data_IF_767202213152
#
_entry.id   IF_767202213152
#
_cell.length_a   1.000
_cell.length_b   1.000
_cell.length_c   1.000
_cell.angle_alpha   90.00
_cell.angle_beta   90.00
_cell.angle_gamma   90.00
#
_symmetry.space_group_name_H-M   'P 1'
#
loop_
_entity.id
_entity.type
_entity.pdbx_description
1 polymer ?
2 non-polymer ?
3 non-polymer ?
4 non-polymer ?
5 water ?
#
# COMPACT_ATOMS: atom_id res chain seq x y z
N UNK A 5 26.82 8.17 17.95
CA UNK A 5 26.30 6.85 18.32
C UNK A 5 24.77 6.90 18.48
N UNK A 6 24.13 7.77 17.71
CA UNK A 6 22.68 7.86 17.70
C UNK A 6 22.12 6.79 16.78
N UNK A 7 21.01 6.17 17.18
CA UNK A 7 20.37 5.18 16.32
C UNK A 7 19.23 5.80 15.53
N UNK A 8 18.92 5.20 14.39
CA UNK A 8 17.92 5.73 13.47
C UNK A 8 16.53 5.33 13.91
N UNK A 9 15.50 5.82 13.19
CA UNK A 9 14.13 5.37 13.46
C UNK A 9 13.94 3.90 13.07
N UNK A 10 12.80 3.33 13.43
CA UNK A 10 12.44 2.01 12.93
C UNK A 10 12.26 2.12 11.42
N UNK A 11 11.66 3.22 10.98
CA UNK A 11 11.51 3.50 9.55
C UNK A 11 11.18 4.97 9.31
N UNK A 12 11.47 5.43 8.09
CA UNK A 12 11.06 6.75 7.65
C UNK A 12 9.81 6.59 6.79
N UNK A 13 8.95 7.62 6.78
CA UNK A 13 7.80 7.59 5.91
C UNK A 13 6.94 8.83 6.03
N UNK A 14 5.91 8.90 5.18
CA UNK A 14 4.92 9.96 5.26
C UNK A 14 3.75 9.50 6.11
N UNK A 15 3.47 10.25 7.17
CA UNK A 15 2.39 9.91 8.08
C UNK A 15 1.18 10.82 7.87
N UNK A 16 0.06 10.22 7.50
CA UNK A 16 -1.16 10.97 7.21
C UNK A 16 -1.71 11.65 8.44
N UNK A 17 -2.39 12.78 8.23
CA UNK A 17 -3.09 13.47 9.30
C UNK A 17 -4.29 12.63 9.73
N UNK A 18 -4.93 13.02 10.82
CA UNK A 18 -6.12 12.33 11.30
C UNK A 18 -7.19 12.32 10.21
N UNK A 19 -7.45 13.49 9.64
CA UNK A 19 -8.52 13.65 8.65
C UNK A 19 -8.27 12.85 7.37
N UNK A 20 -7.07 12.98 6.81
CA UNK A 20 -6.75 12.32 5.56
C UNK A 20 -6.65 10.80 5.74
N UNK A 21 -6.23 10.37 6.92
CA UNK A 21 -6.13 8.94 7.21
C UNK A 21 -7.51 8.30 7.27
N UNK A 22 -8.44 8.96 7.97
CA UNK A 22 -9.80 8.45 8.07
C UNK A 22 -10.46 8.42 6.70
N UNK A 23 -10.19 9.43 5.88
CA UNK A 23 -10.72 9.48 4.53
C UNK A 23 -10.28 8.28 3.71
N UNK A 24 -9.00 7.95 3.80
CA UNK A 24 -8.45 6.81 3.06
C UNK A 24 -8.92 5.49 3.69
N UNK A 25 -8.89 5.42 5.01
CA UNK A 25 -9.29 4.21 5.71
C UNK A 25 -10.72 3.85 5.34
N UNK A 26 -11.60 4.85 5.34
CA UNK A 26 -13.00 4.63 5.03
C UNK A 26 -13.18 4.15 3.58
N UNK A 27 -12.44 4.75 2.66
CA UNK A 27 -12.50 4.35 1.26
C UNK A 27 -12.05 2.91 1.11
N UNK A 28 -11.01 2.54 1.86
CA UNK A 28 -10.52 1.17 1.87
C UNK A 28 -11.58 0.21 2.35
N UNK A 29 -12.26 0.58 3.43
CA UNK A 29 -13.32 -0.26 3.99
C UNK A 29 -14.44 -0.45 2.99
N UNK A 30 -14.89 0.64 2.37
CA UNK A 30 -15.98 0.57 1.39
C UNK A 30 -15.57 -0.34 0.24
N UNK A 31 -14.33 -0.24 -0.19
CA UNK A 31 -13.82 -1.07 -1.28
C UNK A 31 -13.91 -2.56 -0.91
N UNK A 32 -13.47 -2.90 0.30
CA UNK A 32 -13.54 -4.29 0.75
C UNK A 32 -14.99 -4.79 0.77
N UNK A 33 -15.89 -3.95 1.24
CA UNK A 33 -17.30 -4.32 1.35
C UNK A 33 -17.92 -4.49 -0.05
N UNK A 34 -17.56 -3.59 -0.96
CA UNK A 34 -18.07 -3.63 -2.32
C UNK A 34 -17.47 -4.79 -3.11
N UNK A 35 -16.17 -5.00 -2.98
CA UNK A 35 -15.48 -6.07 -3.70
C UNK A 35 -16.02 -7.43 -3.26
N UNK A 36 -16.14 -7.62 -1.96
CA UNK A 36 -16.64 -8.87 -1.41
C UNK A 36 -18.03 -9.22 -1.90
N UNK A 37 -18.81 -8.19 -2.24
CA UNK A 37 -20.19 -8.39 -2.70
C UNK A 37 -20.30 -8.46 -4.22
N UNK A 38 -19.20 -8.19 -4.91
CA UNK A 38 -19.23 -8.16 -6.37
C UNK A 38 -19.17 -9.57 -6.94
N UNK A 39 -20.03 -9.84 -7.93
CA UNK A 39 -20.16 -11.20 -8.47
C UNK A 39 -18.86 -11.71 -9.09
N UNK A 40 -18.12 -10.82 -9.75
CA UNK A 40 -16.83 -11.18 -10.32
C UNK A 40 -15.88 -11.73 -9.26
N UNK A 41 -15.88 -11.12 -8.09
CA UNK A 41 -15.02 -11.56 -7.00
C UNK A 41 -15.49 -12.90 -6.43
N UNK A 42 -16.78 -12.97 -6.10
CA UNK A 42 -17.37 -14.20 -5.58
C UNK A 42 -17.05 -15.40 -6.50
N UNK A 43 -17.07 -15.15 -7.80
CA UNK A 43 -16.84 -16.20 -8.79
C UNK A 43 -15.43 -16.79 -8.69
N UNK A 44 -14.47 -15.98 -8.26
CA UNK A 44 -13.08 -16.38 -8.24
C UNK A 44 -12.57 -16.72 -6.85
N UNK A 45 -13.49 -16.95 -5.91
CA UNK A 45 -13.13 -17.18 -4.52
C UNK A 45 -12.12 -18.31 -4.34
N UNK A 46 -12.21 -19.33 -5.18
CA UNK A 46 -11.34 -20.50 -5.04
C UNK A 46 -9.91 -20.19 -5.49
N UNK A 47 -9.72 -18.99 -6.03
CA UNK A 47 -8.38 -18.50 -6.33
C UNK A 47 -7.90 -17.54 -5.26
N UNK A 48 -8.81 -17.13 -4.37
CA UNK A 48 -8.49 -16.21 -3.29
C UNK A 48 -8.17 -16.97 -2.01
N UNK A 49 -9.04 -17.91 -1.65
CA UNK A 49 -8.81 -18.78 -0.51
C UNK A 49 -8.61 -20.21 -0.99
N UNK A 50 -7.80 -20.96 -0.27
CA UNK A 50 -7.46 -22.33 -0.67
C UNK A 50 -7.62 -23.28 0.50
N UNK A 51 -8.86 -23.69 0.76
CA UNK A 51 -9.15 -24.58 1.86
C UNK A 51 -10.57 -25.10 1.82
N UNK A 52 -11.10 -25.43 3.00
CA UNK A 52 -12.41 -26.04 3.10
C UNK A 52 -13.51 -25.01 3.31
N UNK A 53 -13.24 -23.76 2.94
CA UNK A 53 -14.25 -22.70 3.03
C UNK A 53 -15.51 -23.12 2.30
N UNK A 54 -16.67 -22.90 2.93
CA UNK A 54 -17.93 -23.16 2.22
C UNK A 54 -18.10 -22.21 1.05
N UNK A 55 -18.99 -22.53 0.12
CA UNK A 55 -19.25 -21.67 -1.03
C UNK A 55 -19.87 -20.34 -0.59
N UNK A 56 -20.27 -20.28 0.67
CA UNK A 56 -20.88 -19.07 1.24
C UNK A 56 -19.99 -17.85 1.06
N UNK A 57 -20.41 -16.73 1.64
CA UNK A 57 -19.76 -15.45 1.37
C UNK A 57 -18.65 -15.09 2.36
N UNK A 58 -17.55 -14.59 1.80
CA UNK A 58 -16.40 -14.14 2.57
C UNK A 58 -16.46 -12.63 2.77
N UNK A 59 -16.46 -12.21 4.03
CA UNK A 59 -16.41 -10.80 4.37
C UNK A 59 -14.95 -10.37 4.44
N UNK A 60 -14.54 -9.51 3.52
CA UNK A 60 -13.13 -9.12 3.40
C UNK A 60 -12.67 -8.23 4.54
N UNK A 61 -13.58 -7.45 5.12
CA UNK A 61 -13.24 -6.63 6.27
C UNK A 61 -12.71 -7.54 7.38
N UNK A 62 -13.37 -8.68 7.56
CA UNK A 62 -12.97 -9.68 8.53
C UNK A 62 -11.67 -10.35 8.11
N UNK A 63 -11.59 -10.73 6.83
CA UNK A 63 -10.42 -11.41 6.30
C UNK A 63 -9.15 -10.58 6.56
N UNK A 64 -9.24 -9.29 6.30
CA UNK A 64 -8.13 -8.37 6.56
C UNK A 64 -8.28 -7.77 7.97
N UNK A 65 -8.30 -8.65 8.96
CA UNK A 65 -8.54 -8.24 10.34
C UNK A 65 -7.42 -7.44 10.97
N UNK A 66 -6.19 -7.65 10.52
CA UNK A 66 -5.05 -6.92 11.05
C UNK A 66 -4.90 -5.59 10.32
N UNK A 67 -5.40 -4.52 10.94
CA UNK A 67 -5.38 -3.20 10.32
C UNK A 67 -4.59 -2.23 11.18
N UNK A 68 -4.03 -1.18 10.56
CA UNK A 68 -3.40 -0.13 11.36
C UNK A 68 -4.40 0.37 12.40
N UNK A 69 -3.96 0.49 13.66
CA UNK A 69 -4.86 0.92 14.75
C UNK A 69 -5.11 2.42 14.76
N UNK A 70 -4.18 3.19 14.20
CA UNK A 70 -4.28 4.64 14.21
C UNK A 70 -4.09 5.24 12.83
N UNK A 71 -3.28 6.29 12.74
CA UNK A 71 -3.07 6.94 11.46
C UNK A 71 -2.32 6.03 10.49
N UNK A 72 -2.53 6.27 9.20
CA UNK A 72 -1.90 5.46 8.17
C UNK A 72 -0.60 6.14 7.74
N UNK A 73 0.27 5.40 7.06
CA UNK A 73 1.54 5.95 6.61
C UNK A 73 2.04 5.29 5.35
N UNK A 74 2.86 6.01 4.62
CA UNK A 74 3.55 5.46 3.45
C UNK A 74 5.03 5.39 3.80
N UNK A 75 5.53 4.16 3.94
CA UNK A 75 6.92 3.93 4.30
C UNK A 75 7.84 4.23 3.13
N UNK A 76 8.98 4.86 3.41
CA UNK A 76 10.00 5.05 2.40
C UNK A 76 11.15 4.07 2.61
N UNK A 77 11.78 4.14 3.78
CA UNK A 77 12.90 3.26 4.09
C UNK A 77 12.77 2.66 5.48
N UNK A 78 12.71 1.34 5.54
CA UNK A 78 12.72 0.61 6.81
C UNK A 78 14.17 0.50 7.27
N UNK A 79 14.44 1.02 8.47
CA UNK A 79 15.82 1.15 8.95
C UNK A 79 16.14 0.21 10.12
N UNK A 80 15.11 -0.24 10.83
CA UNK A 80 15.31 -1.04 12.04
C UNK A 80 16.41 -0.44 12.92
N UNK A 81 16.31 0.88 13.13
CA UNK A 81 17.23 1.58 14.03
C UNK A 81 18.69 1.49 13.58
N UNK A 82 18.89 1.31 12.27
CA UNK A 82 20.23 1.27 11.71
C UNK A 82 20.73 -0.12 11.36
N UNK A 83 19.96 -1.14 11.74
CA UNK A 83 20.37 -2.53 11.52
C UNK A 83 20.04 -3.02 10.12
N UNK A 84 19.09 -2.37 9.46
CA UNK A 84 18.74 -2.73 8.09
C UNK A 84 19.81 -2.23 7.11
N UNK A 85 20.13 -3.03 6.12
CA UNK A 85 21.10 -2.64 5.12
C UNK A 85 20.63 -1.39 4.39
N UNK A 86 21.52 -0.41 4.27
CA UNK A 86 21.20 0.83 3.57
C UNK A 86 20.57 1.89 4.46
N UNK A 87 20.34 1.56 5.72
CA UNK A 87 19.66 2.47 6.65
C UNK A 87 20.47 3.74 6.89
N UNK A 88 21.71 3.58 7.34
CA UNK A 88 22.59 4.71 7.61
C UNK A 88 22.77 5.55 6.35
N UNK A 89 22.98 4.89 5.23
CA UNK A 89 23.19 5.56 3.96
C UNK A 89 21.98 6.43 3.61
N UNK A 90 20.79 5.88 3.81
CA UNK A 90 19.55 6.60 3.51
C UNK A 90 19.39 7.81 4.43
N UNK A 91 19.58 7.60 5.72
CA UNK A 91 19.34 8.64 6.72
C UNK A 91 20.29 9.83 6.56
N UNK A 92 21.50 9.57 6.09
CA UNK A 92 22.53 10.60 5.98
C UNK A 92 22.25 11.61 4.87
N UNK A 93 21.35 11.26 3.95
CA UNK A 93 21.08 12.11 2.78
C UNK A 93 20.56 13.48 3.19
N UNK A 94 21.07 14.51 2.53
CA UNK A 94 20.62 15.88 2.78
C UNK A 94 19.12 16.03 2.60
N UNK A 95 18.58 15.40 1.55
CA UNK A 95 17.17 15.55 1.22
C UNK A 95 16.27 14.91 2.29
N UNK A 96 16.77 13.86 2.92
CA UNK A 96 16.04 13.23 4.01
C UNK A 96 16.03 14.14 5.23
N UNK A 97 17.20 14.66 5.59
CA UNK A 97 17.33 15.56 6.73
C UNK A 97 16.56 16.86 6.50
N UNK A 98 16.60 17.38 5.27
CA UNK A 98 15.93 18.62 4.93
C UNK A 98 14.42 18.45 4.91
N UNK A 99 13.96 17.26 4.50
CA UNK A 99 12.54 16.99 4.37
C UNK A 99 11.92 16.55 5.70
N UNK A 100 12.78 16.28 6.68
CA UNK A 100 12.31 15.77 7.96
C UNK A 100 11.38 16.76 8.64
N UNK A 101 10.10 16.40 8.74
CA UNK A 101 9.10 17.23 9.37
C UNK A 101 8.28 18.05 8.38
N UNK A 102 8.62 17.94 7.11
CA UNK A 102 7.96 18.72 6.07
C UNK A 102 6.63 18.10 5.67
N UNK A 103 5.70 18.94 5.21
CA UNK A 103 4.38 18.48 4.78
C UNK A 103 4.40 18.13 3.30
N UNK A 104 3.69 17.06 2.95
CA UNK A 104 3.60 16.57 1.58
C UNK A 104 2.17 16.17 1.27
N UNK A 105 1.87 16.03 -0.02
CA UNK A 105 0.60 15.45 -0.45
C UNK A 105 0.86 14.18 -1.24
N UNK A 106 0.19 13.10 -0.84
CA UNK A 106 0.34 11.82 -1.52
C UNK A 106 -0.84 11.56 -2.44
N UNK A 107 -0.55 11.18 -3.68
CA UNK A 107 -1.59 10.89 -4.65
C UNK A 107 -1.91 9.40 -4.66
N UNK A 108 -3.14 9.06 -4.32
CA UNK A 108 -3.60 7.67 -4.32
C UNK A 108 -4.32 7.39 -5.63
N UNK A 109 -3.79 6.48 -6.43
CA UNK A 109 -4.34 6.23 -7.75
C UNK A 109 -5.17 4.95 -7.80
N UNK A 110 -4.99 4.07 -6.82
CA UNK A 110 -5.67 2.78 -6.86
C UNK A 110 -5.74 2.13 -5.48
N UNK A 111 -6.78 1.32 -5.29
CA UNK A 111 -6.88 0.45 -4.12
C UNK A 111 -6.76 -0.97 -4.64
N UNK A 112 -6.13 -1.84 -3.86
CA UNK A 112 -5.92 -3.21 -4.32
C UNK A 112 -6.05 -4.22 -3.20
N UNK A 113 -6.36 -5.45 -3.60
CA UNK A 113 -6.56 -6.55 -2.67
C UNK A 113 -5.89 -7.79 -3.23
N UNK A 114 -5.21 -8.53 -2.36
CA UNK A 114 -4.64 -9.81 -2.72
C UNK A 114 -5.00 -10.78 -1.60
N UNK A 115 -4.68 -12.07 -1.79
CA UNK A 115 -4.94 -13.01 -0.69
C UNK A 115 -4.18 -12.67 0.58
N UNK A 116 -3.20 -11.76 0.49
CA UNK A 116 -2.35 -11.44 1.63
C UNK A 116 -2.61 -10.06 2.24
N UNK A 117 -2.84 -9.06 1.40
CA UNK A 117 -2.96 -7.69 1.87
C UNK A 117 -4.02 -6.88 1.15
N UNK A 118 -4.45 -5.81 1.82
CA UNK A 118 -5.27 -4.78 1.22
C UNK A 118 -4.49 -3.47 1.36
N UNK A 119 -4.37 -2.72 0.27
CA UNK A 119 -3.59 -1.50 0.31
C UNK A 119 -4.01 -0.45 -0.69
N UNK A 120 -3.29 0.67 -0.68
CA UNK A 120 -3.53 1.76 -1.62
C UNK A 120 -2.23 2.08 -2.34
N UNK A 121 -2.32 2.24 -3.65
CA UNK A 121 -1.15 2.58 -4.45
C UNK A 121 -0.87 4.08 -4.42
N UNK A 122 0.35 4.44 -4.04
CA UNK A 122 0.76 5.84 -4.02
C UNK A 122 1.62 6.16 -5.23
N UNK A 123 1.31 7.28 -5.88
CA UNK A 123 2.08 7.74 -7.03
C UNK A 123 2.91 8.95 -6.63
N UNK A 124 4.17 8.71 -6.28
CA UNK A 124 5.03 9.76 -5.74
C UNK A 124 5.36 10.82 -6.78
N UNK A 125 5.44 12.07 -6.32
CA UNK A 125 5.90 13.17 -7.14
C UNK A 125 7.41 13.03 -7.30
N UNK A 126 7.98 13.81 -8.22
CA UNK A 126 9.43 13.83 -8.41
C UNK A 126 10.12 14.23 -7.11
N UNK A 127 9.58 15.26 -6.45
CA UNK A 127 10.13 15.71 -5.17
C UNK A 127 10.12 14.59 -4.14
N UNK A 128 9.01 13.87 -4.08
CA UNK A 128 8.86 12.79 -3.10
C UNK A 128 9.71 11.58 -3.47
N UNK A 129 9.94 11.38 -4.77
CA UNK A 129 10.79 10.29 -5.23
C UNK A 129 12.23 10.47 -4.76
N UNK A 130 12.64 11.71 -4.51
CA UNK A 130 13.98 11.96 -4.01
C UNK A 130 14.15 11.31 -2.63
N UNK A 131 13.03 11.10 -1.94
CA UNK A 131 13.04 10.51 -0.60
C UNK A 131 12.85 8.99 -0.66
N UNK A 132 12.82 8.43 -1.86
CA UNK A 132 12.72 6.98 -2.00
C UNK A 132 14.10 6.36 -2.00
N UNK A 133 14.29 5.29 -1.23
CA UNK A 133 15.62 4.68 -1.11
C UNK A 133 16.08 4.01 -2.40
N UNK A 134 17.40 4.00 -2.61
CA UNK A 134 18.00 3.31 -3.73
C UNK A 134 19.03 2.30 -3.20
N UNK A 135 18.53 1.15 -2.77
CA UNK A 135 19.34 0.18 -2.04
C UNK A 135 20.10 -0.78 -2.95
N UNK A 136 21.10 -1.43 -2.37
CA UNK A 136 21.84 -2.47 -3.06
C UNK A 136 21.00 -3.74 -3.09
N UNK A 137 20.29 -4.02 -2.00
CA UNK A 137 19.38 -5.14 -1.93
C UNK A 137 17.97 -4.68 -2.30
N UNK A 138 17.53 -5.06 -3.49
CA UNK A 138 16.21 -4.68 -3.98
C UNK A 138 15.28 -5.87 -4.05
N UNK A 139 13.97 -5.64 -3.83
CA UNK A 139 13.01 -6.69 -4.16
C UNK A 139 13.07 -6.97 -5.65
N UNK A 140 13.19 -8.25 -6.03
CA UNK A 140 13.34 -8.60 -7.43
C UNK A 140 12.20 -8.06 -8.29
N UNK A 141 11.05 -7.83 -7.66
CA UNK A 141 9.86 -7.38 -8.38
C UNK A 141 9.89 -5.89 -8.68
N UNK A 142 10.84 -5.16 -8.09
CA UNK A 142 10.98 -3.74 -8.37
C UNK A 142 11.78 -3.51 -9.65
N UNK A 143 12.57 -4.50 -10.04
CA UNK A 143 13.37 -4.42 -11.25
C UNK A 143 12.48 -4.36 -12.48
N UNK A 144 12.75 -3.39 -13.35
CA UNK A 144 11.98 -3.23 -14.57
C UNK A 144 10.83 -2.25 -14.42
N UNK A 145 10.55 -1.84 -13.18
CA UNK A 145 9.50 -0.86 -12.91
C UNK A 145 10.12 0.47 -12.53
N UNK A 146 9.38 1.56 -12.75
CA UNK A 146 9.86 2.89 -12.34
C UNK A 146 10.19 2.93 -10.86
N UNK A 147 11.25 3.67 -10.48
CA UNK A 147 11.60 3.84 -9.07
C UNK A 147 10.39 4.30 -8.26
N UNK A 148 10.21 3.74 -7.06
CA UNK A 148 9.15 4.17 -6.18
C UNK A 148 7.80 3.53 -6.46
N UNK A 149 7.77 2.56 -7.36
CA UNK A 149 6.53 1.86 -7.69
C UNK A 149 5.99 1.12 -6.49
N UNK A 150 6.88 0.73 -5.58
CA UNK A 150 6.51 0.02 -4.36
C UNK A 150 5.71 0.90 -3.40
N UNK A 151 5.77 2.21 -3.61
CA UNK A 151 5.12 3.16 -2.71
C UNK A 151 3.63 2.82 -2.51
N UNK A 152 3.25 2.60 -1.26
CA UNK A 152 1.88 2.21 -0.95
C UNK A 152 1.52 2.50 0.50
N UNK A 153 0.24 2.32 0.81
CA UNK A 153 -0.24 2.40 2.19
C UNK A 153 -0.92 1.10 2.55
N UNK A 154 -0.53 0.52 3.68
CA UNK A 154 -1.14 -0.71 4.16
C UNK A 154 -2.50 -0.42 4.80
N UNK A 155 -3.53 -1.10 4.33
CA UNK A 155 -4.88 -0.94 4.88
C UNK A 155 -5.30 -2.14 5.73
N UNK A 156 -4.76 -3.31 5.41
CA UNK A 156 -5.07 -4.52 6.16
C UNK A 156 -4.24 -5.71 5.72
N UNK A 157 -4.11 -6.69 6.62
CA UNK A 157 -3.35 -7.89 6.33
C UNK A 157 -4.08 -9.15 6.77
N UNK A 158 -3.86 -10.24 6.04
CA UNK A 158 -4.36 -11.54 6.47
C UNK A 158 -3.64 -11.93 7.74
N UNK A 159 -4.24 -12.85 8.50
CA UNK A 159 -3.78 -13.14 9.85
C UNK A 159 -2.27 -13.37 9.98
N UNK A 160 -1.69 -14.15 9.07
CA UNK A 160 -0.29 -14.52 9.19
C UNK A 160 0.61 -13.76 8.21
N UNK A 161 0.16 -12.58 7.80
CA UNK A 161 0.91 -11.74 6.86
C UNK A 161 1.42 -10.48 7.56
N UNK A 162 2.62 -10.06 7.20
CA UNK A 162 3.21 -8.85 7.77
C UNK A 162 3.00 -7.66 6.84
N UNK A 163 2.83 -6.46 7.40
CA UNK A 163 2.56 -5.25 6.62
C UNK A 163 3.54 -5.01 5.46
N UNK A 164 4.78 -5.45 5.61
CA UNK A 164 5.76 -5.27 4.54
C UNK A 164 5.29 -5.91 3.24
N UNK A 165 4.45 -6.92 3.35
CA UNK A 165 3.97 -7.65 2.17
C UNK A 165 3.16 -6.76 1.23
N UNK A 166 2.60 -5.68 1.76
CA UNK A 166 1.72 -4.83 0.96
C UNK A 166 2.44 -4.21 -0.23
N UNK A 167 3.60 -3.62 0.02
CA UNK A 167 4.39 -3.03 -1.05
C UNK A 167 4.85 -4.09 -2.03
N UNK A 168 5.17 -5.28 -1.52
CA UNK A 168 5.62 -6.37 -2.36
C UNK A 168 4.48 -6.87 -3.24
N UNK A 169 3.27 -6.85 -2.70
CA UNK A 169 2.09 -7.24 -3.46
C UNK A 169 1.85 -6.26 -4.61
N UNK A 170 2.05 -4.98 -4.32
CA UNK A 170 1.84 -3.95 -5.34
C UNK A 170 2.83 -4.13 -6.49
N UNK A 171 4.09 -4.37 -6.16
CA UNK A 171 5.11 -4.60 -7.17
C UNK A 171 4.74 -5.78 -8.05
N UNK A 172 4.21 -6.83 -7.45
CA UNK A 172 3.77 -8.00 -8.21
C UNK A 172 2.64 -7.62 -9.14
N UNK A 173 1.69 -6.86 -8.61
CA UNK A 173 0.55 -6.38 -9.42
C UNK A 173 1.02 -5.52 -10.58
N UNK A 174 1.96 -4.61 -10.31
CA UNK A 174 2.45 -3.71 -11.34
C UNK A 174 3.27 -4.47 -12.39
N UNK A 175 3.96 -5.52 -11.97
CA UNK A 175 4.67 -6.39 -12.90
C UNK A 175 3.65 -7.08 -13.81
N UNK A 176 2.51 -7.46 -13.22
CA UNK A 176 1.45 -8.14 -13.95
C UNK A 176 0.80 -7.20 -14.98
N UNK A 177 0.51 -5.97 -14.56
CA UNK A 177 -0.21 -5.03 -15.40
C UNK A 177 0.70 -4.37 -16.44
N UNK A 178 2.00 -4.65 -16.36
CA UNK A 178 2.94 -4.11 -17.34
C UNK A 178 3.03 -5.05 -18.54
N UNK A 182 -3.61 -3.68 -21.22
CA UNK A 182 -4.29 -4.37 -20.13
C UNK A 182 -5.75 -4.65 -20.52
N UNK A 183 -6.27 -5.78 -20.05
CA UNK A 183 -7.63 -6.19 -20.37
C UNK A 183 -8.67 -5.24 -19.80
N UNK A 184 -9.90 -5.37 -20.29
CA UNK A 184 -10.99 -4.55 -19.79
C UNK A 184 -11.17 -4.74 -18.30
N UNK A 185 -11.83 -3.78 -17.66
CA UNK A 185 -12.26 -3.94 -16.28
C UNK A 185 -13.41 -4.94 -16.28
N UNK A 186 -13.54 -5.70 -15.20
CA UNK A 186 -14.62 -6.67 -15.10
C UNK A 186 -15.81 -6.11 -14.33
N UNK A 187 -15.70 -4.86 -13.89
CA UNK A 187 -16.77 -4.23 -13.14
C UNK A 187 -16.58 -2.74 -12.95
N UNK A 188 -17.66 -2.07 -12.53
CA UNK A 188 -17.63 -0.65 -12.25
C UNK A 188 -18.11 -0.39 -10.83
N UNK A 189 -17.20 0.07 -9.97
CA UNK A 189 -17.57 0.52 -8.64
C UNK A 189 -17.73 2.03 -8.68
N UNK A 190 -18.45 2.60 -7.70
CA UNK A 190 -18.69 4.04 -7.67
C UNK A 190 -17.44 4.90 -7.86
N UNK A 191 -16.31 4.50 -7.29
CA UNK A 191 -15.09 5.30 -7.35
C UNK A 191 -14.19 4.98 -8.55
N UNK A 192 -14.54 3.96 -9.31
CA UNK A 192 -13.73 3.63 -10.49
C UNK A 192 -13.93 2.22 -11.03
N UNK A 193 -13.05 1.86 -11.97
CA UNK A 193 -13.11 0.57 -12.64
C UNK A 193 -12.43 -0.52 -11.83
N UNK A 194 -12.98 -1.73 -11.89
CA UNK A 194 -12.45 -2.87 -11.15
C UNK A 194 -11.78 -3.86 -12.10
N UNK A 195 -10.52 -4.19 -11.81
CA UNK A 195 -9.77 -5.12 -12.63
C UNK A 195 -9.46 -6.41 -11.89
N UNK A 196 -9.63 -7.53 -12.59
CA UNK A 196 -9.27 -8.83 -12.06
C UNK A 196 -7.94 -9.26 -12.68
N UNK A 197 -6.90 -9.33 -11.86
CA UNK A 197 -5.56 -9.60 -12.36
C UNK A 197 -5.16 -11.07 -12.20
N UNK A 198 -6.04 -11.86 -11.61
CA UNK A 198 -5.79 -13.27 -11.43
C UNK A 198 -5.07 -13.57 -10.13
N UNK A 199 -5.04 -14.85 -9.76
CA UNK A 199 -4.38 -15.28 -8.53
C UNK A 199 -4.86 -14.48 -7.32
N UNK A 200 -6.15 -14.15 -7.30
CA UNK A 200 -6.75 -13.51 -6.15
C UNK A 200 -6.44 -12.03 -6.02
N UNK A 201 -5.88 -11.45 -7.08
CA UNK A 201 -5.48 -10.04 -7.05
C UNK A 201 -6.51 -9.14 -7.72
N UNK A 202 -6.82 -8.03 -7.07
CA UNK A 202 -7.85 -7.11 -7.56
C UNK A 202 -7.40 -5.67 -7.40
N UNK A 203 -7.65 -4.86 -8.42
CA UNK A 203 -7.31 -3.44 -8.36
C UNK A 203 -8.49 -2.56 -8.73
N UNK A 204 -8.79 -1.61 -7.86
CA UNK A 204 -9.75 -0.56 -8.16
C UNK A 204 -8.98 0.67 -8.62
N UNK A 205 -9.12 1.01 -9.90
CA UNK A 205 -8.47 2.19 -10.45
C UNK A 205 -9.39 3.39 -10.27
N UNK A 206 -8.97 4.32 -9.42
CA UNK A 206 -9.81 5.45 -9.07
C UNK A 206 -9.97 6.42 -10.23
N UNK A 207 -11.22 6.70 -10.58
CA UNK A 207 -11.53 7.69 -11.61
C UNK A 207 -10.87 9.00 -11.25
N UNK A 208 -10.94 9.36 -9.97
CA UNK A 208 -10.32 10.56 -9.47
C UNK A 208 -9.35 10.20 -8.36
N UNK A 209 -8.08 10.53 -8.56
CA UNK A 209 -7.05 10.22 -7.57
C UNK A 209 -7.37 10.91 -6.26
N UNK A 210 -7.13 10.22 -5.15
CA UNK A 210 -7.30 10.83 -3.85
C UNK A 210 -6.01 11.53 -3.48
N UNK A 211 -6.15 12.69 -2.84
CA UNK A 211 -5.00 13.40 -2.31
C UNK A 211 -5.07 13.36 -0.79
N UNK A 212 -4.01 12.85 -0.17
CA UNK A 212 -3.92 12.80 1.28
C UNK A 212 -2.73 13.59 1.77
N UNK A 213 -2.92 14.38 2.81
CA UNK A 213 -1.85 15.19 3.37
C UNK A 213 -1.09 14.35 4.40
N UNK A 214 0.24 14.46 4.37
CA UNK A 214 1.08 13.67 5.26
C UNK A 214 2.36 14.40 5.60
N UNK A 215 2.97 14.02 6.72
CA UNK A 215 4.22 14.61 7.17
C UNK A 215 5.34 13.57 7.08
N UNK A 216 6.46 13.96 6.50
CA UNK A 216 7.62 13.08 6.43
C UNK A 216 8.37 13.13 7.75
N UNK A 217 8.58 11.97 8.37
CA UNK A 217 9.30 11.92 9.63
C UNK A 217 9.73 10.48 9.93
N UNK A 218 10.18 10.24 11.16
CA UNK A 218 10.67 8.93 11.54
C UNK A 218 9.89 8.33 12.69
N UNK A 219 9.59 7.04 12.58
CA UNK A 219 8.85 6.33 13.62
C UNK A 219 9.78 5.49 14.49
N UNK A 220 9.56 5.58 15.79
CA UNK A 220 10.30 4.76 16.76
C UNK A 220 9.33 3.87 17.53
N UNK A 221 9.61 2.57 17.53
CA UNK A 221 8.77 1.61 18.22
C UNK A 221 8.64 1.90 19.70
#
# INVERSE_FOLDING_TARGET
GGLEKDFLPLYFGWFLTKKSSETLRKAGQVFLEELGNHKAFKKELRHFISGDEPKEKLELVSYFGKRPPGVLHCTTKFCDYGKAAGAEEYAQQEVVKRSYGKAFKLSISALFVTPKTAGAQVVLTDQELQLWPSDLDKPSASEGLPPGSRASVTLGCAADVQPVQTGLDLLDILQQVKGGSQGEAVGELPRGKLYSLGKGRWMLSLTKKMEVKAIFTGYYG
#
